data_IF_001342300001
#
_entry.id   IF_001342300001
#
_cell.length_a   1.000
_cell.length_b   1.000
_cell.length_c   1.000
_cell.angle_alpha   90.00
_cell.angle_beta   90.00
_cell.angle_gamma   90.00
#
_symmetry.space_group_name_H-M   'P 1'
#
loop_
_entity.id
_entity.type
_entity.pdbx_description
1 polymer ?
#
# COMPACT_ATOMS: atom_id res chain seq x y z
N UNK A 1 10.94 22.52 2.49
CA UNK A 1 10.24 21.21 2.85
C UNK A 1 9.44 21.16 1.54
N UNK A 2 9.45 19.87 1.06
CA UNK A 2 8.25 19.45 -0.02
C UNK A 2 6.88 18.57 0.44
N UNK A 3 6.23 18.90 -0.63
CA UNK A 3 4.93 17.94 -0.36
C UNK A 3 5.47 16.55 -1.04
N UNK A 4 5.04 15.70 -0.60
CA UNK A 4 5.21 13.91 -1.35
C UNK A 4 4.87 14.31 -2.64
N UNK A 5 3.82 14.88 -3.17
CA UNK A 5 3.17 14.90 -4.89
C UNK A 5 4.30 15.77 -5.28
N UNK A 6 5.07 17.02 -4.83
CA UNK A 6 6.02 17.67 -5.41
C UNK A 6 7.33 17.13 -5.49
N UNK A 7 7.82 16.05 -5.60
CA UNK A 7 8.78 15.52 -5.40
C UNK A 7 9.31 15.43 -6.98
N UNK A 8 10.29 15.82 -7.83
CA UNK A 8 10.86 15.78 -9.09
C UNK A 8 10.58 14.59 -9.69
N UNK A 9 10.51 15.01 -11.16
CA UNK A 9 10.60 13.39 -12.43
C UNK A 9 11.99 13.56 -12.05
N UNK A 10 12.52 12.27 -11.93
CA UNK A 10 14.02 11.82 -11.72
C UNK A 10 14.31 11.59 -10.19
N UNK A 11 13.91 12.17 -9.03
CA UNK A 11 14.37 11.57 -8.00
C UNK A 11 14.16 10.43 -7.85
N UNK A 12 15.60 9.69 -6.93
CA UNK A 12 15.85 8.22 -6.84
C UNK A 12 15.65 7.85 -5.20
N UNK A 13 14.90 7.02 -5.25
CA UNK A 13 14.85 6.43 -4.20
C UNK A 13 15.36 5.28 -4.08
N UNK A 14 16.56 5.03 -3.70
CA UNK A 14 17.64 3.89 -3.32
C UNK A 14 18.08 3.74 -5.00
N UNK A 15 17.32 2.76 -5.67
CA UNK A 15 17.71 2.25 -6.73
C UNK A 15 16.44 2.32 -7.65
N UNK A 16 15.58 3.27 -7.26
CA UNK A 16 14.16 3.31 -8.23
C UNK A 16 14.19 4.49 -8.32
N UNK A 17 14.14 5.16 -9.72
CA UNK A 17 13.48 6.73 -10.23
C UNK A 17 12.16 6.39 -9.80
N UNK A 18 11.55 7.68 -9.28
CA UNK A 18 10.39 7.79 -8.94
C UNK A 18 9.83 9.51 -8.75
N UNK A 19 8.81 9.68 -9.20
CA UNK A 19 8.09 11.25 -9.06
C UNK A 19 6.94 11.25 -8.31
N UNK A 20 6.96 12.55 -7.63
CA UNK A 20 5.83 12.23 -6.53
C UNK A 20 5.16 11.36 -5.37
N UNK A 21 4.09 11.76 -4.80
CA UNK A 21 3.65 10.69 -3.87
C UNK A 21 4.13 9.25 -3.82
N UNK A 22 4.68 8.55 -3.24
CA UNK A 22 5.15 7.08 -3.28
C UNK A 22 3.89 6.53 -1.94
N UNK A 23 3.24 5.27 -2.43
CA UNK A 23 2.70 4.56 -1.34
C UNK A 23 2.55 4.33 -0.19
N UNK A 24 3.54 4.59 0.40
CA UNK A 24 4.22 4.59 1.55
C UNK A 24 4.28 5.57 2.05
N UNK A 25 4.43 6.90 1.71
CA UNK A 25 3.99 8.34 2.46
C UNK A 25 2.55 8.23 2.97
N UNK A 26 2.78 9.23 4.14
CA UNK A 26 1.67 9.58 4.82
C UNK A 26 1.00 10.78 4.36
N UNK A 27 -0.45 10.68 4.61
CA UNK A 27 -1.28 12.16 3.92
C UNK A 27 -0.34 13.62 4.44
N UNK A 28 -0.39 13.74 5.62
CA UNK A 28 0.23 14.76 6.46
C UNK A 28 2.08 14.61 6.66
N UNK A 29 2.86 13.54 5.89
CA UNK A 29 4.22 13.87 5.51
C UNK A 29 4.63 15.02 4.72
N UNK A 30 5.62 15.44 5.61
CA UNK A 30 6.03 16.34 4.75
C UNK A 30 7.95 15.78 4.48
N UNK A 31 8.70 16.12 3.35
CA UNK A 31 9.98 15.92 3.15
C UNK A 31 10.96 16.85 2.76
N UNK A 32 11.95 16.68 4.41
CA UNK A 32 13.05 17.69 4.34
C UNK A 32 13.18 17.58 3.14
N UNK A 33 14.50 19.17 3.06
CA UNK A 33 15.32 18.97 1.96
C UNK A 33 16.49 20.34 2.30
N UNK A 34 17.57 19.78 1.78
CA UNK A 34 18.67 20.53 1.79
C UNK A 34 18.72 22.03 0.93
N UNK A 35 17.49 22.33 0.20
CA UNK A 35 17.51 23.25 -0.26
C UNK A 35 16.75 24.29 0.52
N UNK A 36 17.48 26.03 0.41
CA UNK A 36 17.51 27.46 0.95
C UNK A 36 17.32 28.38 0.44
N UNK A 37 16.24 29.23 0.78
CA UNK A 37 15.80 30.20 0.23
C UNK A 37 15.95 31.53 0.73
N UNK A 38 16.00 32.79 0.46
CA UNK A 38 15.90 34.12 0.80
C UNK A 38 14.35 34.41 0.22
N UNK A 39 13.55 34.62 1.07
CA UNK A 39 12.43 35.17 1.22
C UNK A 39 11.69 36.52 1.19
N UNK A 40 11.10 37.27 1.07
CA UNK A 40 10.47 38.61 1.74
C UNK A 40 9.38 38.20 3.21
N UNK A 41 9.97 38.61 4.36
CA UNK A 41 8.67 38.29 5.44
C UNK A 41 7.01 38.40 5.50
N UNK A 42 6.95 39.89 4.51
CA UNK A 42 5.74 39.70 4.06
C UNK A 42 5.07 38.89 3.63
N UNK A 43 5.44 38.31 2.93
CA UNK A 43 5.13 36.92 1.93
C UNK A 43 4.69 35.44 3.05
N UNK A 44 5.28 35.81 4.31
CA UNK A 44 5.10 34.75 5.29
C UNK A 44 3.45 34.75 5.56
N UNK A 45 2.65 33.87 5.58
CA UNK A 45 0.88 33.21 5.84
C UNK A 45 0.66 33.28 6.88
N UNK A 46 1.52 32.23 7.66
CA UNK A 46 1.15 31.48 9.02
C UNK A 46 2.03 30.88 9.04
N UNK A 47 2.33 30.47 10.89
CA UNK A 47 3.07 29.46 11.34
C UNK A 47 2.65 27.96 11.08
N UNK A 48 3.37 27.63 10.75
CA UNK A 48 3.23 25.41 10.53
C UNK A 48 4.07 24.71 11.73
N UNK A 49 3.21 23.89 12.38
CA UNK A 49 4.61 22.67 13.44
C UNK A 49 4.25 21.79 12.35
N UNK A 50 5.69 21.07 12.49
CA UNK A 50 5.87 19.77 11.76
C UNK A 50 7.59 19.17 12.64
N UNK A 51 6.71 18.45 12.97
CA UNK A 51 7.80 17.79 14.06
C UNK A 51 8.53 16.36 13.17
N UNK A 52 9.73 16.60 13.27
CA UNK A 52 10.34 15.05 12.97
C UNK A 52 10.01 14.03 13.98
N UNK A 53 9.73 12.73 12.69
CA UNK A 53 9.04 11.89 13.43
C UNK A 53 10.76 10.41 13.97
N UNK A 54 10.59 10.08 14.73
CA UNK A 54 11.22 8.49 15.56
C UNK A 54 10.35 7.36 14.87
N UNK A 55 10.72 6.81 13.99
CA UNK A 55 9.90 5.92 13.54
C UNK A 55 9.78 4.55 14.42
N UNK A 56 9.72 4.99 15.55
CA UNK A 56 9.55 4.20 17.20
C UNK A 56 8.13 4.64 17.99
N UNK A 57 8.34 5.73 17.66
CA UNK A 57 6.90 6.39 18.23
C UNK A 57 5.97 6.67 17.56
N UNK A 58 5.06 6.26 17.40
CA UNK A 58 3.63 6.70 16.45
C UNK A 58 2.87 7.44 16.88
N UNK A 59 2.46 7.63 18.16
CA UNK A 59 1.68 8.61 19.37
C UNK A 59 2.14 10.42 19.09
N UNK A 60 3.04 10.58 18.14
CA UNK A 60 3.52 12.24 18.36
C UNK A 60 3.48 12.56 16.86
N UNK A 61 2.83 11.50 15.87
CA UNK A 61 2.48 12.24 14.17
C UNK A 61 0.94 11.92 14.38
N UNK A 62 0.11 11.30 14.88
CA UNK A 62 -1.03 11.81 14.45
C UNK A 62 -1.98 13.14 14.83
N UNK A 63 -2.25 13.72 13.71
CA UNK A 63 -3.04 14.54 13.04
C UNK A 63 -1.93 16.10 13.24
N UNK A 64 -0.40 15.53 12.88
CA UNK A 64 0.23 16.92 12.83
C UNK A 64 1.00 16.90 11.74
N UNK A 65 1.75 17.56 11.30
CA UNK A 65 2.71 18.02 9.78
C UNK A 65 4.35 17.08 10.68
N UNK A 66 4.47 15.96 9.65
CA UNK A 66 6.02 15.54 10.35
C UNK A 66 6.61 15.10 9.15
N UNK A 67 7.76 14.47 9.42
CA UNK A 67 8.77 14.23 8.35
C UNK A 67 10.01 13.22 8.94
N UNK A 68 10.06 12.11 7.95
CA UNK A 68 11.36 11.05 8.70
C UNK A 68 11.97 11.16 7.47
N UNK A 69 11.60 11.80 5.89
CA UNK A 69 12.65 11.73 4.99
C UNK A 69 13.28 12.85 4.43
N UNK A 70 14.71 12.69 3.61
CA UNK A 70 15.13 14.23 3.29
C UNK A 70 15.11 14.24 2.03
N UNK A 71 14.95 15.03 1.07
CA UNK A 71 15.62 14.99 -0.02
C UNK A 71 16.99 15.98 -0.10
N UNK A 72 17.80 15.41 -1.54
CA UNK A 72 18.87 16.41 -1.18
C UNK A 72 18.41 16.99 -3.02
N UNK A 73 18.44 18.21 -3.00
CA UNK A 73 18.26 18.47 -4.33
C UNK A 73 19.31 18.58 -5.43
N UNK A 74 20.49 18.31 -4.71
CA UNK A 74 21.95 18.08 -5.72
C UNK A 74 22.04 17.56 -6.31
N UNK A 75 21.81 15.84 -5.56
CA UNK A 75 21.91 14.23 -6.06
C UNK A 75 20.48 13.77 -6.49
N UNK A 76 19.48 14.75 -6.42
CA UNK A 76 18.15 13.80 -6.24
C UNK A 76 17.63 13.06 -5.88
N UNK A 77 18.42 12.90 -4.79
CA UNK A 77 18.25 11.63 -3.90
C UNK A 77 17.47 11.64 -2.83
N UNK A 78 16.57 11.11 -2.25
CA UNK A 78 15.79 10.46 -0.56
C UNK A 78 16.95 9.59 0.44
N UNK A 79 16.77 9.76 1.63
CA UNK A 79 16.88 9.28 2.24
C UNK A 79 16.49 8.18 2.57
N UNK A 80 17.66 6.96 3.35
CA UNK A 80 16.53 5.63 3.63
C UNK A 80 15.45 5.88 4.71
N UNK A 81 14.81 5.09 3.95
CA UNK A 81 13.51 5.02 5.42
C UNK A 81 13.46 3.26 6.12
N UNK A 82 12.83 3.18 7.35
CA UNK A 82 13.08 1.99 7.88
C UNK A 82 11.67 1.38 7.01
N UNK A 83 12.28 0.01 6.65
CA UNK A 83 11.54 -1.13 6.24
C UNK A 83 11.16 -2.17 6.75
N UNK A 84 10.17 -2.36 5.87
CA UNK A 84 9.21 -3.66 7.12
C UNK A 84 8.47 -5.33 6.25
N UNK A 85 8.16 -5.78 6.78
CA UNK A 85 7.46 -7.20 5.93
C UNK A 85 7.90 -7.78 5.50
N UNK A 86 7.85 -8.70 4.63
CA UNK A 86 8.74 -9.42 3.49
C UNK A 86 8.45 -8.88 2.13
N UNK A 87 7.93 -8.04 1.38
CA UNK A 87 8.05 -7.45 0.94
C UNK A 87 9.06 -6.12 0.43
N UNK A 88 9.74 -6.10 1.96
CA UNK A 88 10.49 -5.35 1.87
C UNK A 88 10.65 -3.64 1.37
N UNK A 89 9.37 -3.11 1.91
CA UNK A 89 8.90 -1.18 1.43
C UNK A 89 8.87 -0.95 2.34
N UNK A 90 8.68 0.56 2.65
CA UNK A 90 8.52 1.02 4.00
C UNK A 90 7.08 1.10 4.27
N UNK A 91 6.74 1.71 5.65
CA UNK A 91 5.21 1.00 5.75
C UNK A 91 4.86 2.44 5.94
N UNK A 92 3.46 2.73 5.80
CA UNK A 92 2.75 3.91 5.46
C UNK A 92 1.99 4.07 6.66
N UNK A 93 2.27 5.18 7.79
CA UNK A 93 2.04 5.51 9.11
C UNK A 93 0.19 5.47 8.86
N UNK A 94 -0.36 5.99 8.03
CA UNK A 94 -1.92 5.82 8.07
C UNK A 94 -2.48 4.51 7.73
N UNK A 95 -1.69 3.53 7.50
CA UNK A 95 -2.14 2.43 7.18
C UNK A 95 -1.45 1.16 8.58
N UNK A 96 -2.55 0.20 8.66
CA UNK A 96 -1.83 -0.72 10.12
C UNK A 96 -1.04 -1.76 9.57
N UNK A 97 0.33 -1.71 10.49
CA UNK A 97 1.13 -2.66 10.65
C UNK A 97 0.71 -3.61 11.67
N UNK A 98 1.07 -5.32 11.48
CA UNK A 98 0.72 -6.01 12.11
C UNK A 98 1.95 -6.15 12.90
N UNK A 99 2.31 -6.54 13.95
CA UNK A 99 3.59 -6.94 14.82
C UNK A 99 3.27 -8.48 15.01
N UNK A 100 4.20 -9.93 14.72
CA UNK A 100 4.03 -11.22 15.11
C UNK A 100 4.57 -11.09 16.21
N UNK A 101 3.20 -11.96 17.15
CA UNK A 101 3.57 -12.42 18.54
C UNK A 101 4.31 -12.88 18.49
N UNK A 102 4.96 -13.64 18.04
CA UNK A 102 6.08 -14.76 18.07
C UNK A 102 7.36 -14.01 18.56
N UNK A 103 7.80 -14.29 19.78
CA UNK A 103 8.60 -13.74 20.56
C UNK A 103 10.49 -13.93 19.88
N UNK A 104 10.46 -14.97 18.95
CA UNK A 104 11.31 -14.95 17.98
C UNK A 104 11.66 -14.66 16.50
N UNK A 105 10.30 -13.96 16.32
CA UNK A 105 10.32 -13.05 15.25
C UNK A 105 10.13 -11.58 15.38
N UNK A 106 9.16 -10.64 16.08
CA UNK A 106 8.76 -9.13 16.30
C UNK A 106 8.87 -8.74 14.95
N UNK A 107 8.65 -8.88 13.90
CA UNK A 107 9.01 -8.26 12.58
C UNK A 107 7.27 -7.53 12.67
N UNK A 108 7.30 -6.76 12.14
CA UNK A 108 6.31 -5.87 11.27
C UNK A 108 5.52 -6.41 10.17
N UNK A 109 4.41 -6.45 9.75
CA UNK A 109 3.75 -7.04 8.43
C UNK A 109 2.52 -5.94 8.10
N UNK A 110 2.57 -5.62 6.71
CA UNK A 110 1.34 -5.07 6.28
C UNK A 110 0.30 -5.90 5.78
N UNK A 111 -1.11 -4.98 6.48
CA UNK A 111 -2.52 -5.89 6.33
C UNK A 111 -2.47 -6.17 4.95
N UNK A 112 -1.72 -5.48 4.17
CA UNK A 112 -2.24 -5.67 2.44
C UNK A 112 -1.27 -7.05 1.88
N UNK A 113 -0.12 -7.17 2.11
CA UNK A 113 0.69 -8.50 2.09
C UNK A 113 -0.06 -9.08 3.11
N UNK A 114 -0.52 -9.50 3.90
CA UNK A 114 -0.92 -10.58 4.63
C UNK A 114 -2.15 -10.92 4.21
N UNK A 115 -3.50 -10.26 3.67
CA UNK A 115 -4.69 -10.05 2.75
C UNK A 115 -4.25 -10.95 1.19
N UNK A 116 -3.33 -10.53 1.08
CA UNK A 116 -2.75 -11.29 -0.32
C UNK A 116 -2.68 -12.39 -0.39
N UNK A 117 -1.39 -12.60 0.62
CA UNK A 117 -0.87 -13.91 0.81
C UNK A 117 -2.14 -15.08 1.48
N UNK A 118 -2.98 -14.38 1.81
CA UNK A 118 -4.00 -15.32 2.50
C UNK A 118 -4.76 -15.68 1.14
N UNK A 119 -5.41 -14.60 -0.30
CA UNK A 119 -6.03 -15.47 -0.78
C UNK A 119 -5.18 -15.73 -1.63
N UNK A 120 -3.81 -15.61 -2.15
CA UNK A 120 -2.79 -16.58 -2.89
C UNK A 120 -3.01 -17.76 -2.36
N UNK A 121 -3.31 -18.10 -1.21
CA UNK A 121 -2.98 -19.37 -0.77
C UNK A 121 -4.79 -20.34 -0.76
N UNK A 122 -5.95 -19.38 -0.46
CA UNK A 122 -6.98 -19.30 -0.63
C UNK A 122 -7.29 -19.93 -2.17
N UNK A 123 -6.74 -19.28 -3.15
CA UNK A 123 -7.02 -19.61 -4.55
C UNK A 123 -6.26 -21.15 -5.46
N UNK A 124 -4.62 -21.06 -4.46
CA UNK A 124 -3.72 -22.36 -4.51
C UNK A 124 -4.80 -23.69 -3.87
N UNK A 125 -5.26 -23.49 -2.76
CA UNK A 125 -5.99 -24.68 -2.49
C UNK A 125 -7.55 -24.96 -3.16
N UNK A 126 -8.26 -24.04 -3.58
CA UNK A 126 -9.37 -24.19 -4.21
C UNK A 126 -9.18 -24.49 -5.92
N UNK A 127 -7.92 -24.31 -6.57
CA UNK A 127 -7.93 -24.23 -7.86
C UNK A 127 -6.96 -25.26 -8.23
N UNK A 128 -6.64 -26.12 -8.34
CA UNK A 128 -6.66 -27.39 -9.35
C UNK A 128 -7.50 -28.70 -9.59
N UNK A 129 -8.98 -28.64 -8.97
CA UNK A 129 -10.19 -29.25 -9.32
C UNK A 129 -11.15 -28.41 -10.12
N UNK A 130 -11.13 -26.68 -10.48
CA UNK A 130 -12.21 -26.37 -11.16
C UNK A 130 -11.11 -25.18 -12.37
N UNK A 131 -11.72 -25.65 -13.22
CA UNK A 131 -11.52 -24.82 -14.33
C UNK A 131 -11.82 -23.57 -14.43
N UNK A 132 -11.07 -22.18 -14.96
CA UNK A 132 -10.86 -21.56 -15.87
C UNK A 132 -10.26 -20.73 -15.92
N UNK A 133 -9.92 -20.94 -17.34
CA UNK A 133 -8.66 -20.05 -18.02
C UNK A 133 -9.39 -18.82 -18.48
N UNK A 134 -8.76 -17.58 -17.64
CA UNK A 134 -8.73 -15.82 -18.07
C UNK A 134 -9.65 -16.04 -19.13
N UNK A 135 -10.67 -15.30 -19.70
CA UNK A 135 -10.96 -14.50 -20.55
C UNK A 135 -9.92 -13.96 -21.63
N UNK A 136 -9.32 -14.59 -22.65
CA UNK A 136 -8.49 -13.80 -23.63
C UNK A 136 -9.47 -13.05 -24.31
N UNK A 137 -9.14 -11.37 -23.82
CA UNK A 137 -10.24 -10.68 -24.58
C UNK A 137 -9.79 -10.47 -26.04
N UNK A 138 -10.71 -10.98 -26.99
CA UNK A 138 -10.44 -10.49 -28.60
C UNK A 138 -10.35 -9.77 -29.02
N UNK A 139 -8.77 -9.58 -29.39
CA UNK A 139 -8.93 -7.74 -30.02
C UNK A 139 -9.89 -8.23 -31.36
N UNK A 140 -10.96 -7.09 -31.65
CA UNK A 140 -11.42 -6.90 -32.75
C UNK A 140 -10.59 -5.56 -33.50
N UNK A 141 -10.10 -5.87 -34.48
CA UNK A 141 -9.26 -4.46 -35.10
C UNK A 141 -10.46 -3.59 -35.45
N UNK A 142 -9.66 -2.33 -35.80
CA UNK A 142 -9.97 -1.24 -36.36
C UNK A 142 -11.74 -0.96 -37.56
N UNK A 143 -11.83 -0.56 -36.86
CA UNK A 143 -12.20 0.85 -38.01
C UNK A 143 -13.39 2.26 -37.62
N UNK A 144 -12.68 3.68 -37.44
CA UNK A 144 -13.27 5.20 -37.49
C UNK A 144 -14.41 5.53 -36.77
N UNK A 145 -13.45 6.77 -36.85
CA UNK A 145 -14.76 8.00 -36.83
C UNK A 145 -14.80 8.72 -35.55
N UNK A 146 -14.91 10.42 -35.70
CA UNK A 146 -15.03 11.30 -34.34
C UNK A 146 -16.26 11.56 -33.67
N UNK A 147 -16.06 11.94 -32.76
CA UNK A 147 -16.83 12.59 -31.71
C UNK A 147 -17.88 13.09 -30.72
N UNK A 148 -17.22 13.74 -29.77
CA UNK A 148 -17.32 13.98 -28.46
C UNK A 148 -17.52 13.47 -26.73
N UNK A 149 -16.42 13.46 -26.70
CA UNK A 149 -16.46 13.27 -25.05
C UNK A 149 -17.17 14.09 -24.23
N UNK A 150 -18.20 13.78 -23.08
CA UNK A 150 -18.58 14.08 -21.55
C UNK A 150 -17.61 14.33 -20.49
N UNK A 151 -17.82 15.00 -19.77
CA UNK A 151 -16.55 15.32 -18.57
C UNK A 151 -16.90 14.31 -17.25
N UNK A 152 -16.08 13.46 -16.72
CA UNK A 152 -15.87 13.53 -15.62
C UNK A 152 -15.29 12.80 -14.85
N UNK A 153 -14.56 13.00 -13.91
CA UNK A 153 -12.96 12.26 -13.63
C UNK A 153 -13.33 11.21 -12.07
N UNK A 154 -12.81 9.64 -12.46
CA UNK A 154 -12.62 8.54 -11.41
C UNK A 154 -10.81 8.94 -10.89
N UNK A 155 -10.50 9.41 -10.02
CA UNK A 155 -8.99 8.91 -9.82
C UNK A 155 -9.39 8.30 -8.44
N UNK A 156 -8.73 6.99 -8.63
CA UNK A 156 -8.27 5.86 -8.37
C UNK A 156 -6.99 4.98 -9.03
N UNK A 157 -6.23 6.02 -8.65
CA UNK A 157 -4.32 5.49 -8.71
C UNK A 157 -4.48 4.31 -7.89
N UNK A 158 -4.69 3.18 -9.21
CA UNK A 158 -3.60 1.55 -8.46
C UNK A 158 -2.73 1.69 -9.58
N UNK A 159 -1.89 1.60 -9.00
CA UNK A 159 -0.38 1.13 -10.01
C UNK A 159 0.78 0.36 -9.28
N UNK A 160 0.18 -0.95 -9.49
CA UNK A 160 1.05 -1.87 -8.69
C UNK A 160 2.39 -2.48 -9.97
N UNK A 161 3.44 -2.05 -9.74
CA UNK A 161 4.11 -2.59 -10.38
C UNK A 161 4.28 -4.31 -10.48
N UNK A 162 3.68 -4.66 -11.37
CA UNK A 162 3.31 -5.76 -12.00
C UNK A 162 1.86 -6.85 -12.32
N UNK A 163 2.12 -6.12 -14.25
CA UNK A 163 0.79 -6.55 -14.54
C UNK A 163 0.81 -7.63 -15.21
N UNK A 164 0.39 -8.77 -13.62
CA UNK A 164 -0.12 -10.45 -14.10
C UNK A 164 -1.04 -10.03 -13.00
N UNK A 165 -2.53 -10.29 -13.68
CA UNK A 165 -3.81 -9.86 -13.33
C UNK A 165 -3.93 -10.90 -11.77
N UNK A 166 -4.50 -10.37 -10.42
CA UNK A 166 -4.29 -11.38 -9.29
C UNK A 166 -4.57 -12.48 -9.78
N UNK A 167 -4.60 -14.07 -9.77
CA UNK A 167 -5.45 -15.08 -9.78
C UNK A 167 -6.60 -15.06 -9.28
N UNK A 168 -7.10 -14.43 -8.25
CA UNK A 168 -7.81 -14.33 -7.15
C UNK A 168 -9.05 -13.53 -7.46
N UNK A 169 -8.55 -12.11 -8.12
CA UNK A 169 -8.88 -11.31 -8.07
C UNK A 169 -10.79 -11.06 -9.16
N UNK A 170 -11.87 -10.99 -8.20
CA UNK A 170 -13.08 -11.46 -8.49
C UNK A 170 -13.60 -12.60 -8.68
N UNK A 171 -12.92 -13.11 -7.89
CA UNK A 171 -13.18 -14.67 -7.42
C UNK A 171 -13.56 -14.94 -6.04
N UNK A 172 -12.52 -14.30 -5.49
CA UNK A 172 -12.32 -14.20 -3.55
C UNK A 172 -11.92 -12.72 -3.24
N UNK A 173 -12.63 -12.20 -1.85
CA UNK A 173 -12.35 -10.85 -1.07
C UNK A 173 -12.03 -11.14 -0.67
N UNK A 174 -11.08 -10.97 0.90
CA UNK A 174 -9.98 -10.95 2.03
C UNK A 174 -10.74 -9.28 2.80
N UNK A 175 -10.95 -9.58 4.02
CA UNK A 175 -10.89 -8.49 5.03
C UNK A 175 -9.99 -8.92 5.91
N UNK A 176 -9.08 -8.04 6.53
CA UNK A 176 -8.80 -8.64 8.02
C UNK A 176 -9.52 -7.67 8.86
N UNK A 177 -9.94 -8.62 10.29
CA UNK A 177 -10.57 -7.75 11.02
C UNK A 177 -9.70 -7.40 12.28
N UNK A 178 -10.36 -6.30 12.52
CA UNK A 178 -9.05 -5.41 13.43
C UNK A 178 -8.72 -6.20 14.74
N UNK A 179 -7.72 -5.96 15.64
CA UNK A 179 -6.90 -6.35 16.76
C UNK A 179 -7.68 -6.61 17.43
N UNK A 180 -9.04 -6.30 17.91
CA UNK A 180 -9.45 -6.35 18.87
C UNK A 180 -10.25 -7.50 19.20
N UNK A 181 -9.61 -8.72 18.45
CA UNK A 181 -10.27 -9.87 18.04
C UNK A 181 -8.81 -10.28 18.79
N UNK A 182 -8.40 -11.40 19.45
CA UNK A 182 -7.35 -12.15 19.90
C UNK A 182 -7.48 -13.47 19.78
N UNK A 183 -7.10 -14.27 18.80
CA UNK A 183 -6.12 -13.69 17.52
C UNK A 183 -7.08 -13.05 16.66
N UNK A 184 -6.21 -12.02 15.75
CA UNK A 184 -6.74 -11.63 14.56
C UNK A 184 -6.83 -12.45 13.51
N UNK A 185 -7.89 -12.38 13.07
CA UNK A 185 -8.69 -13.13 11.39
C UNK A 185 -9.14 -12.60 10.37
N UNK A 186 -8.49 -13.73 9.40
CA UNK A 186 -9.02 -12.88 8.10
C UNK A 186 -10.51 -13.60 7.23
N UNK A 187 -11.27 -12.79 7.51
CA UNK A 187 -12.97 -12.98 6.75
C UNK A 187 -12.87 -13.34 5.39
N UNK A 188 -13.09 -14.21 4.46
CA UNK A 188 -13.23 -14.41 3.21
C UNK A 188 -14.52 -14.35 2.96
N UNK A 189 -14.65 -14.07 1.42
CA UNK A 189 -15.89 -14.06 0.70
C UNK A 189 -15.89 -14.65 -0.47
N UNK A 190 -16.56 -15.69 -0.84
CA UNK A 190 -16.70 -16.18 -2.22
C UNK A 190 -17.19 -15.49 -3.16
N UNK A 191 -16.72 -14.73 -4.21
CA UNK A 191 -17.85 -13.90 -4.83
C UNK A 191 -18.05 -14.89 -6.64
N UNK A 192 -17.91 -15.93 -6.83
CA UNK A 192 -18.12 -16.94 -7.64
C UNK A 192 -19.63 -17.06 -7.39
N UNK A 193 -20.75 -16.79 -8.58
CA UNK A 193 -21.56 -17.26 -9.21
C UNK A 193 -22.18 -18.37 -9.49
N UNK A 194 -22.45 -19.50 -8.99
CA UNK A 194 -23.07 -20.88 -8.83
C UNK A 194 -22.71 -21.54 -6.92
N UNK A 195 -21.70 -21.71 -6.69
CA UNK A 195 -22.23 -21.86 -5.15
C UNK A 195 -23.66 -22.26 -4.54
N UNK A 196 -23.86 -23.79 -5.28
CA UNK A 196 -25.33 -24.08 -4.57
C UNK A 196 -25.62 -24.38 -2.84
N UNK A 197 -24.48 -24.61 -2.47
CA UNK A 197 -24.38 -25.62 -1.09
C UNK A 197 -23.27 -24.92 -0.35
N UNK A 198 -22.54 -23.87 -0.13
CA UNK A 198 -20.81 -23.70 0.52
C UNK A 198 -21.15 -22.83 0.79
N UNK A 199 -20.51 -22.37 2.06
CA UNK A 199 -20.39 -21.20 3.00
C UNK A 199 -19.87 -20.35 2.23
N UNK A 200 -20.51 -18.64 1.82
CA UNK A 200 -19.80 -17.89 1.21
C UNK A 200 -19.02 -17.13 1.62
N UNK A 201 -18.95 -17.32 3.30
CA UNK A 201 -18.10 -16.11 3.85
C UNK A 201 -17.56 -17.04 5.16
N UNK A 202 -16.05 -17.14 5.04
CA UNK A 202 -15.89 -17.63 6.63
C UNK A 202 -14.37 -16.69 6.84
N UNK A 203 -14.31 -17.60 8.30
CA UNK A 203 -12.79 -16.61 9.03
C UNK A 203 -12.08 -17.37 8.74
N UNK A 204 -10.14 -17.07 8.69
CA UNK A 204 -9.61 -17.85 8.98
C UNK A 204 -8.28 -17.18 9.97
N UNK A 205 -7.45 -17.62 10.93
CA UNK A 205 -6.66 -17.20 11.84
C UNK A 205 -5.30 -16.94 10.67
N UNK A 206 -4.90 -15.14 11.02
CA UNK A 206 -3.80 -15.12 10.18
C UNK A 206 -2.61 -15.31 10.54
N UNK A 207 -1.48 -15.65 9.58
CA UNK A 207 -0.70 -16.21 9.49
C UNK A 207 1.07 -14.96 8.78
N UNK A 208 1.54 -15.17 10.12
CA UNK A 208 2.94 -14.75 9.72
C UNK A 208 3.85 -15.14 8.61
N UNK A 209 3.83 -14.02 7.73
CA UNK A 209 4.25 -14.42 6.23
C UNK A 209 5.71 -14.55 6.58
N UNK A 210 6.66 -14.48 7.45
CA UNK A 210 8.46 -14.54 7.71
C UNK A 210 8.39 -15.94 8.98
N UNK A 211 7.50 -16.55 9.60
CA UNK A 211 7.51 -17.13 10.50
C UNK A 211 6.82 -18.61 10.50
N UNK A 212 5.40 -18.58 9.67
CA UNK A 212 4.86 -19.42 9.55
C UNK A 212 3.78 -19.89 10.39
N UNK A 213 4.02 -18.95 11.81
CA UNK A 213 3.41 -19.01 12.91
C UNK A 213 1.82 -18.49 12.73
N UNK A 214 0.70 -19.03 13.77
CA UNK A 214 -0.13 -17.85 14.06
C UNK A 214 0.04 -16.83 14.89
N UNK A 215 -0.75 -15.58 14.17
CA UNK A 215 -0.74 -14.88 15.67
C UNK A 215 -1.46 -15.23 17.03
N UNK A 216 -1.24 -15.30 17.86
CA UNK A 216 -1.80 -16.01 19.30
C UNK A 216 -1.86 -14.80 20.36
#
# INVERSE_FOLDING_TARGET
MYWPDELPQGTHDGRKAIQGRQHYHGMNELIASNYMATINALSVASQAQVKQWDEKNDEEIQDTLYWRQAFDITTYELSTVELFCSCNTPGNPDKMLIECTTEACKKWMHEQCIVDDALTALYKRSGTDKLHVAPVHPKKGENGDEGKRPLSPSETGAETNGDGARPWEGLFEALLKPPDMDPPIIEFRDLQDGVVDGEKTWTEPVKCLLCGNHFN
#
